data_IF_503405436186
#
_entry.id   IF_503405436186
#
_cell.length_a   1.000
_cell.length_b   1.000
_cell.length_c   1.000
_cell.angle_alpha   90.00
_cell.angle_beta   90.00
_cell.angle_gamma   90.00
#
_symmetry.space_group_name_H-M   'P 1'
#
loop_
_entity.id
_entity.type
_entity.pdbx_description
1 polymer ?
#
# COMPACT_ATOMS: atom_id res chain seq x y z
N UNK A 1 18.60 15.21 -3.49
CA UNK A 1 19.21 15.79 -2.35
C UNK A 1 18.46 15.65 -1.53
N UNK A 2 18.11 14.57 -0.58
CA UNK A 2 17.00 14.65 0.58
C UNK A 2 17.42 15.46 1.90
N UNK A 3 16.60 16.20 2.22
CA UNK A 3 16.79 16.92 3.70
C UNK A 3 17.87 16.32 4.41
N UNK A 4 18.66 17.11 5.23
CA UNK A 4 19.49 16.91 6.54
C UNK A 4 18.82 16.01 7.74
N UNK A 5 17.28 16.90 7.61
CA UNK A 5 16.44 16.12 9.04
C UNK A 5 16.06 15.27 8.48
N UNK A 6 15.94 14.46 7.36
CA UNK A 6 15.45 13.02 7.72
C UNK A 6 16.26 12.33 8.44
N UNK A 7 17.43 12.63 7.62
CA UNK A 7 18.29 11.86 7.63
C UNK A 7 19.24 11.67 9.00
N UNK A 8 19.08 13.01 9.78
CA UNK A 8 19.06 12.82 11.28
C UNK A 8 18.48 12.03 11.73
N UNK A 9 16.72 12.17 11.57
CA UNK A 9 15.28 10.86 11.78
C UNK A 9 16.03 9.72 11.80
N UNK A 10 16.16 9.33 10.51
CA UNK A 10 16.37 8.23 10.31
C UNK A 10 17.70 7.61 11.05
N UNK A 11 19.63 8.27 11.34
CA UNK A 11 20.11 7.67 11.65
C UNK A 11 19.91 7.62 13.63
N UNK A 12 18.52 8.26 14.26
CA UNK A 12 18.36 8.16 15.12
C UNK A 12 17.04 7.27 15.60
N UNK A 13 16.47 6.94 14.79
CA UNK A 13 15.20 5.60 14.90
C UNK A 13 14.74 5.13 13.77
N UNK A 14 16.07 4.65 13.39
CA UNK A 14 16.13 3.52 12.16
C UNK A 14 15.38 2.24 12.57
N UNK A 15 15.79 1.90 14.41
CA UNK A 15 14.92 0.36 14.81
C UNK A 15 13.14 0.53 14.27
N UNK A 16 13.03 1.67 13.97
CA UNK A 16 11.19 1.80 13.73
C UNK A 16 10.85 1.76 12.49
N UNK A 17 12.02 1.48 11.56
CA UNK A 17 11.37 0.66 10.30
C UNK A 17 10.67 -0.96 10.30
N UNK A 18 9.78 -0.94 10.15
CA UNK A 18 9.56 -2.14 9.71
C UNK A 18 9.82 -2.71 8.48
N UNK A 19 10.60 -4.01 8.49
CA UNK A 19 11.07 -4.65 7.49
C UNK A 19 10.37 -5.34 6.83
N UNK A 20 9.81 -5.11 5.15
CA UNK A 20 8.63 -5.58 4.40
C UNK A 20 7.59 -5.23 5.35
N UNK A 21 7.26 -4.21 5.33
CA UNK A 21 6.06 -3.76 5.98
C UNK A 21 5.14 -4.23 4.62
N UNK A 22 5.02 -3.95 3.76
CA UNK A 22 4.22 -4.41 2.36
C UNK A 22 3.77 -5.31 2.40
N UNK A 23 4.82 -6.71 2.61
CA UNK A 23 4.48 -7.65 2.62
C UNK A 23 3.50 -7.85 3.61
N UNK A 24 3.67 -7.68 4.69
CA UNK A 24 3.33 -7.79 5.64
C UNK A 24 1.41 -7.80 5.31
N UNK A 25 0.90 -6.23 4.59
CA UNK A 25 -0.25 -5.65 4.23
C UNK A 25 -0.60 -6.53 3.83
N UNK A 26 -0.07 -6.99 2.34
CA UNK A 26 -0.44 -7.79 1.32
C UNK A 26 -1.17 -9.40 2.18
N UNK A 27 -0.35 -9.76 2.63
CA UNK A 27 -0.58 -11.05 3.30
C UNK A 27 -1.81 -10.99 3.91
N UNK A 28 -2.00 -9.86 4.73
CA UNK A 28 -3.18 -9.87 5.47
C UNK A 28 -4.04 -9.27 4.67
N UNK A 29 -3.95 -8.88 3.13
CA UNK A 29 -5.45 -8.22 2.55
C UNK A 29 -6.07 -9.68 1.95
N UNK A 30 -4.68 -10.63 1.25
CA UNK A 30 -4.74 -11.81 0.99
C UNK A 30 -5.71 -12.52 1.78
N UNK A 31 -5.55 -12.81 3.31
CA UNK A 31 -5.77 -13.51 3.72
C UNK A 31 -7.86 -12.85 4.26
N UNK A 32 -7.94 -11.75 4.29
CA UNK A 32 -8.99 -11.20 4.69
C UNK A 32 -10.06 -11.38 3.01
N UNK A 33 -8.99 -11.47 2.16
CA UNK A 33 -10.02 -11.55 0.72
C UNK A 33 -10.46 -13.02 0.93
N UNK A 34 -9.95 -14.07 1.30
CA UNK A 34 -10.05 -15.63 1.35
C UNK A 34 -11.11 -15.64 2.47
N UNK A 35 -11.42 -14.88 3.46
CA UNK A 35 -12.32 -15.27 4.50
C UNK A 35 -13.51 -14.72 4.00
N UNK A 36 -13.81 -13.17 3.01
CA UNK A 36 -14.34 -12.66 2.25
C UNK A 36 -15.41 -13.70 1.41
N UNK A 37 -14.32 -14.24 0.91
CA UNK A 37 -15.38 -15.05 -0.26
C UNK A 37 -15.98 -16.21 0.47
N UNK A 38 -16.18 -16.56 1.39
CA UNK A 38 -16.97 -17.47 2.66
C UNK A 38 -17.92 -16.18 2.97
N UNK A 39 -17.92 -15.48 3.23
CA UNK A 39 -19.30 -14.15 3.69
C UNK A 39 -19.67 -13.75 2.68
N UNK A 40 -21.08 -14.42 2.11
CA UNK A 40 -21.68 -13.63 1.01
C UNK A 40 -22.41 -12.54 1.55
N UNK A 41 -22.27 -11.95 3.02
CA UNK A 41 -22.80 -11.01 2.92
C UNK A 41 -21.97 -9.73 3.33
N UNK A 42 -20.79 -9.91 3.35
CA UNK A 42 -20.45 -8.27 3.12
C UNK A 42 -19.65 -8.43 4.56
N UNK A 43 -20.40 -8.55 5.57
CA UNK A 43 -20.08 -8.52 7.18
C UNK A 43 -18.62 -7.99 7.29
N UNK A 44 -17.98 -8.84 7.50
CA UNK A 44 -16.31 -8.99 7.25
C UNK A 44 -15.72 -7.77 6.93
N UNK A 45 -16.14 -7.34 5.75
CA UNK A 45 -15.37 -6.33 5.13
C UNK A 45 -15.95 -4.82 5.79
N UNK A 46 -17.44 -5.17 6.01
CA UNK A 46 -17.76 -4.18 6.53
C UNK A 46 -17.74 -4.15 8.22
N UNK A 47 -17.16 -4.67 9.50
CA UNK A 47 -16.09 -4.13 10.20
C UNK A 47 -14.95 -4.15 10.49
N UNK A 48 -14.55 -3.90 9.06
CA UNK A 48 -12.69 -3.67 8.90
C UNK A 48 -12.81 -2.51 8.43
N UNK A 49 -13.99 -1.36 7.61
CA UNK A 49 -14.06 -0.75 6.66
C UNK A 49 -13.57 0.79 8.12
N UNK A 50 -13.41 1.35 8.02
CA UNK A 50 -12.79 2.98 8.22
C UNK A 50 -14.29 4.13 8.43
N UNK A 51 -14.83 4.12 9.40
CA UNK A 51 -16.40 4.46 9.64
C UNK A 51 -16.77 5.25 10.78
N UNK A 52 -16.20 6.64 11.02
CA UNK A 52 -15.87 7.23 11.78
C UNK A 52 -17.42 7.67 13.31
N UNK A 53 -18.60 7.46 12.65
CA UNK A 53 -19.36 7.15 14.26
C UNK A 53 -19.04 6.04 14.68
N UNK A 54 -18.85 4.69 14.18
CA UNK A 54 -18.59 3.35 14.94
C UNK A 54 -17.42 3.51 15.43
N UNK A 55 -16.38 4.20 15.08
CA UNK A 55 -14.92 4.08 15.90
C UNK A 55 -15.25 4.78 17.45
N UNK A 56 -16.23 5.79 17.30
CA UNK A 56 -16.76 6.64 18.52
C UNK A 56 -17.71 6.14 19.30
N UNK A 57 -18.13 5.10 18.65
CA UNK A 57 -19.13 3.66 19.67
C UNK A 57 -18.28 2.59 20.19
N UNK A 58 -16.67 2.65 19.87
CA UNK A 58 -15.98 1.83 20.70
C UNK A 58 -15.20 0.76 19.78
N UNK A 59 -15.35 0.98 18.32
CA UNK A 59 -14.59 -0.24 17.20
C UNK A 59 -13.64 0.57 16.99
N UNK A 60 -12.58 0.68 17.88
CA UNK A 60 -10.99 1.23 17.68
C UNK A 60 -10.51 1.01 16.67
N UNK A 61 -10.15 -0.77 16.38
CA UNK A 61 -9.47 -1.46 15.34
C UNK A 61 -9.95 -0.51 14.16
N UNK A 62 -10.92 -0.29 13.65
CA UNK A 62 -10.98 0.33 12.37
C UNK A 62 -10.58 1.39 12.03
N UNK A 63 -9.38 1.87 13.03
CA UNK A 63 -8.34 3.01 12.63
C UNK A 63 -7.36 2.41 12.11
N UNK A 64 -7.18 0.79 12.02
CA UNK A 64 -6.51 0.14 11.66
C UNK A 64 -6.56 -0.65 10.58
N UNK A 65 -7.71 -1.51 10.98
CA UNK A 65 -8.17 -3.05 10.06
C UNK A 65 -8.66 -2.28 8.21
N UNK A 66 -9.04 -0.89 8.15
CA UNK A 66 -9.00 -0.62 7.13
C UNK A 66 -8.18 -0.59 6.27
N UNK A 67 -6.67 -0.45 6.62
CA UNK A 67 -5.51 -0.62 5.49
C UNK A 67 -5.36 -2.48 5.44
N UNK A 68 -6.24 -3.24 6.02
CA UNK A 68 -6.05 -4.65 5.65
C UNK A 68 -7.33 -5.38 4.24
N UNK A 69 -8.23 -4.17 3.73
CA UNK A 69 -8.85 -4.42 3.37
C UNK A 69 -8.90 -4.71 1.67
N UNK A 70 -8.75 -5.73 0.62
CA UNK A 70 -8.48 -5.69 -0.35
C UNK A 70 -8.98 -5.29 -1.32
N UNK A 71 -8.66 -5.12 -2.26
CA UNK A 71 -8.85 -4.20 -3.55
C UNK A 71 -10.42 -4.50 -3.85
N UNK A 72 -11.35 -4.04 -4.16
CA UNK A 72 -12.59 -4.27 -4.43
C UNK A 72 -12.75 -4.43 -5.60
N UNK A 73 -12.42 -5.61 -6.62
CA UNK A 73 -12.33 -5.97 -8.09
C UNK A 73 -12.79 -7.39 -8.12
N UNK A 74 -12.64 -7.99 -9.38
CA UNK A 74 -13.31 -9.62 -9.61
C UNK A 74 -11.82 -10.71 -8.81
N UNK A 75 -12.39 -11.62 -8.51
CA UNK A 75 -11.38 -12.30 -8.03
C UNK A 75 -10.20 -12.23 -8.64
N UNK A 76 -9.86 -12.44 -9.48
CA UNK A 76 -8.89 -12.99 -10.70
C UNK A 76 -7.73 -11.76 -10.71
N UNK A 77 -8.89 -10.71 -10.07
CA UNK A 77 -7.90 -8.99 -10.24
C UNK A 77 -7.02 -8.65 -9.28
N UNK A 78 -7.86 -9.49 -8.19
CA UNK A 78 -7.40 -9.01 -6.79
C UNK A 78 -5.96 -9.74 -6.02
N UNK A 79 -5.02 -10.72 -6.98
CA UNK A 79 -4.42 -11.59 -7.17
C UNK A 79 -3.34 -10.75 -7.83
N UNK A 80 -3.59 -10.04 -8.85
CA UNK A 80 -2.70 -9.11 -10.05
C UNK A 80 -2.68 -7.66 -9.55
N UNK A 81 -3.73 -7.48 -8.77
CA UNK A 81 -3.91 -5.97 -7.36
C UNK A 81 -2.64 -5.99 -6.34
N UNK A 82 -2.61 -7.44 -5.90
CA UNK A 82 -2.02 -7.50 -4.61
C UNK A 82 -0.50 -7.40 -4.98
N UNK A 83 -0.57 -8.53 -6.07
CA UNK A 83 1.19 -7.90 -6.90
C UNK A 83 1.56 -7.44 -6.80
N UNK A 84 0.80 -6.35 -7.82
CA UNK A 84 1.58 -5.01 -8.09
C UNK A 84 1.67 -4.09 -7.11
N UNK A 85 0.47 -3.93 -6.03
CA UNK A 85 0.80 -3.37 -4.64
C UNK A 85 2.51 -4.15 -3.98
N UNK A 86 2.57 -4.95 -4.11
CA UNK A 86 3.58 -5.71 -3.30
C UNK A 86 5.12 -5.19 -3.98
N UNK A 87 5.39 -5.16 -5.96
CA UNK A 87 6.06 -4.79 -6.26
C UNK A 87 6.57 -3.26 -6.10
N UNK A 88 5.36 -2.76 -5.86
CA UNK A 88 5.37 -1.31 -5.94
C UNK A 88 5.86 -0.63 -4.40
N UNK A 89 5.14 -1.37 -3.62
CA UNK A 89 5.49 -1.25 -1.95
C UNK A 89 6.79 -1.58 -1.81
N UNK A 90 7.48 -2.78 -2.17
CA UNK A 90 8.90 -3.33 -2.01
C UNK A 90 9.85 -2.31 -2.70
N UNK A 91 9.99 -2.15 -3.81
CA UNK A 91 10.72 -1.23 -4.69
C UNK A 91 10.63 0.12 -4.03
N UNK A 92 9.37 0.67 -3.38
CA UNK A 92 9.39 1.86 -2.58
C UNK A 92 10.44 1.54 -1.98
N UNK A 93 10.45 0.60 -0.65
CA UNK A 93 11.03 0.31 0.63
C UNK A 93 12.47 -0.08 0.50
N UNK A 94 12.60 -0.36 -0.64
CA UNK A 94 14.28 -0.85 -1.15
C UNK A 94 15.14 0.83 -1.71
N UNK A 95 14.20 1.23 -2.70
CA UNK A 95 14.86 3.01 -2.85
C UNK A 95 14.88 4.08 -1.80
N UNK A 96 14.12 3.90 -0.64
CA UNK A 96 13.83 4.65 0.38
C UNK A 96 14.39 4.24 1.57
N UNK A 97 14.62 2.98 2.02
CA UNK A 97 14.66 2.20 3.24
C UNK A 97 13.76 2.22 3.55
N UNK A 98 13.42 1.28 5.03
CA UNK A 98 12.23 0.71 5.73
C UNK A 98 11.76 1.47 6.60
N UNK A 99 12.50 2.92 7.26
CA UNK A 99 12.37 3.81 7.95
C UNK A 99 11.50 4.56 7.22
N UNK A 100 11.86 5.25 6.06
CA UNK A 100 11.47 6.28 5.55
C UNK A 100 9.67 5.48 4.83
N UNK A 101 9.92 4.45 4.11
CA UNK A 101 8.55 3.63 3.85
C UNK A 101 7.76 3.72 5.16
N UNK A 102 8.15 3.17 6.06
CA UNK A 102 7.10 2.95 7.32
C UNK A 102 6.51 4.29 7.68
N UNK A 103 7.13 4.96 7.62
CA UNK A 103 6.62 6.76 8.19
C UNK A 103 5.51 7.25 6.86
N UNK A 104 6.44 7.28 5.66
CA UNK A 104 5.34 7.76 4.75
C UNK A 104 4.13 7.04 4.49
N UNK A 105 4.11 5.50 4.76
CA UNK A 105 2.72 4.33 4.62
C UNK A 105 1.88 4.72 6.22
N UNK A 106 2.54 5.27 7.43
CA UNK A 106 2.03 5.91 8.39
C UNK A 106 1.36 6.76 7.94
N UNK A 107 1.96 7.92 8.04
CA UNK A 107 1.26 9.46 8.02
C UNK A 107 0.39 9.45 6.51
N UNK A 108 0.08 8.80 5.27
CA UNK A 108 -0.78 7.89 4.86
C UNK A 108 -2.11 7.38 5.14
N UNK A 109 -1.84 7.00 6.41
CA UNK A 109 -2.93 6.01 7.02
C UNK A 109 -3.86 6.96 7.90
N UNK A 110 -2.74 7.62 8.41
CA UNK A 110 -3.37 8.29 9.34
C UNK A 110 -3.72 9.89 8.87
N UNK A 111 -3.48 10.36 7.74
CA UNK A 111 -4.20 11.51 6.83
C UNK A 111 -5.49 11.03 6.17
N UNK A 112 -5.65 9.47 5.93
CA UNK A 112 -7.05 9.14 5.65
C UNK A 112 -7.90 8.64 6.73
N UNK A 113 -7.43 8.68 7.55
CA UNK A 113 -8.09 8.77 9.03
C UNK A 113 -8.72 9.94 9.22
N UNK A 114 -8.13 10.81 9.37
CA UNK A 114 -8.13 12.28 9.78
C UNK A 114 -8.99 13.19 8.50
N UNK A 115 -9.23 12.39 7.13
CA UNK A 115 -9.94 12.78 6.46
C UNK A 115 -11.02 12.19 6.63
N UNK A 116 -11.73 11.05 6.86
CA UNK A 116 -12.89 10.37 7.11
C UNK A 116 -13.24 10.90 8.49
N UNK A 117 -12.63 11.32 9.44
CA UNK A 117 -13.00 11.69 10.53
C UNK A 117 -13.71 13.37 9.79
N UNK A 118 -12.82 14.20 9.58
CA UNK A 118 -13.30 15.60 9.00
C UNK A 118 -14.32 15.50 7.93
N UNK A 119 -14.50 14.68 6.53
CA UNK A 119 -15.68 14.31 6.03
C UNK A 119 -16.95 13.86 6.72
N UNK A 120 -17.07 12.58 7.84
CA UNK A 120 -17.91 11.74 7.66
C UNK A 120 -17.85 11.18 7.02
N UNK A 121 -17.15 10.69 6.08
CA UNK A 121 -17.18 9.66 5.34
C UNK A 121 -16.64 8.17 5.25
N UNK A 122 -16.84 7.25 5.17
CA UNK A 122 -15.90 5.49 4.97
C UNK A 122 -15.16 5.83 4.14
N UNK A 123 -14.10 5.11 4.70
CA UNK A 123 -12.58 5.28 3.91
C UNK A 123 -12.41 4.03 3.95
N UNK A 124 -10.85 3.59 3.04
CA UNK A 124 -10.19 2.61 2.94
C UNK A 124 -8.72 2.64 2.55
N UNK A 125 -8.02 1.95 2.06
CA UNK A 125 -6.81 1.94 1.39
C UNK A 125 -6.49 2.29 0.37
N UNK A 126 -7.75 2.25 -0.12
CA UNK A 126 -8.09 2.99 -1.59
C UNK A 126 -6.87 3.87 -2.38
N UNK A 127 -7.38 5.35 -1.46
CA UNK A 127 -6.09 6.77 -1.70
C UNK A 127 -5.02 6.41 -1.43
N UNK A 128 -4.38 5.62 -0.34
CA UNK A 128 -3.47 5.24 0.15
C UNK A 128 -2.44 4.50 -0.56
N UNK A 129 -3.23 3.75 -1.46
CA UNK A 129 -3.01 2.55 -2.53
C UNK A 129 -1.99 3.55 -3.75
N UNK A 130 -3.20 4.52 -4.10
CA UNK A 130 -3.16 5.87 -5.22
C UNK A 130 -1.35 6.62 -4.76
N UNK A 131 -1.95 7.08 -3.69
CA UNK A 131 0.22 7.40 -3.45
C UNK A 131 1.01 6.52 -3.51
N UNK A 132 0.88 5.61 -2.68
CA UNK A 132 2.19 4.75 -3.46
C UNK A 132 2.54 4.27 -5.28
N UNK A 133 1.27 4.13 -5.69
CA UNK A 133 1.41 3.95 -6.93
C UNK A 133 1.82 5.70 -7.75
N UNK A 134 1.41 6.69 -7.66
CA UNK A 134 1.93 7.54 -7.41
C UNK A 134 3.42 8.14 -7.51
N UNK A 135 4.14 7.68 -5.82
CA UNK A 135 5.27 7.60 -5.53
C UNK A 135 6.05 7.02 -6.43
N UNK A 136 5.92 5.71 -6.60
CA UNK A 136 6.20 4.86 -7.38
C UNK A 136 6.56 5.41 -8.94
N UNK A 137 5.57 5.79 -9.67
CA UNK A 137 5.12 6.06 -10.90
C UNK A 137 6.45 7.16 -11.31
N UNK A 138 6.58 8.51 -10.16
CA UNK A 138 7.87 9.46 -10.34
C UNK A 138 9.15 9.03 -10.12
N UNK A 139 9.90 7.83 -9.28
CA UNK A 139 10.56 7.13 -9.15
C UNK A 139 10.81 6.31 -10.56
N UNK A 140 9.97 5.70 -11.04
CA UNK A 140 10.45 4.85 -11.77
C UNK A 140 9.69 4.86 -13.21
N UNK A 141 9.77 6.05 -13.39
CA UNK A 141 9.44 6.73 -14.89
C UNK A 141 9.05 5.79 -16.35
N UNK A 142 10.33 5.00 -16.30
CA UNK A 142 10.52 3.85 -17.31
C UNK A 142 10.39 2.35 -17.05
N UNK A 143 9.65 2.19 -16.00
CA UNK A 143 9.43 0.90 -15.20
C UNK A 143 8.69 0.11 -16.70
N UNK A 144 8.76 -0.73 -16.67
CA UNK A 144 7.91 -1.79 -17.62
C UNK A 144 7.81 -2.81 -17.15
N UNK A 145 5.99 -2.95 -16.70
CA UNK A 145 5.11 -3.87 -16.40
C UNK A 145 5.02 -5.05 -17.42
N UNK A 146 5.65 -6.19 -17.51
CA UNK A 146 5.67 -7.40 -18.48
C UNK A 146 4.58 -8.11 -18.26
N UNK A 147 3.61 -7.81 -18.39
CA UNK A 147 2.21 -8.47 -18.40
C UNK A 147 2.42 -9.31 -19.49
N UNK A 148 2.17 -10.54 -19.06
CA UNK A 148 2.26 -11.68 -20.42
C UNK A 148 3.63 -11.63 -21.56
N UNK A 149 4.28 -12.53 -21.48
CA UNK A 149 5.60 -13.00 -21.92
C UNK A 149 5.92 -12.69 -23.11
N UNK A 150 5.10 -11.88 -23.92
CA UNK A 150 4.95 -11.92 -25.30
C UNK A 150 6.54 -10.97 -25.99
N UNK A 151 6.71 -9.83 -25.23
CA UNK A 151 7.99 -8.96 -26.19
C UNK A 151 9.43 -9.02 -25.27
N UNK A 152 10.33 -10.12 -25.56
CA UNK A 152 11.30 -10.00 -25.65
C UNK A 152 11.95 -8.79 -26.42
N UNK A 153 12.26 -7.42 -25.64
CA UNK A 153 12.98 -6.51 -26.47
C UNK A 153 14.47 -7.10 -26.74
N UNK A 154 14.92 -7.27 -28.14
CA UNK A 154 16.25 -7.22 -28.39
C UNK A 154 17.12 -6.38 -28.12
N UNK A 155 17.78 -6.68 -27.11
CA UNK A 155 19.12 -5.58 -26.84
C UNK A 155 19.49 -5.11 -27.84
N UNK A 156 19.31 -4.06 -28.42
CA UNK A 156 20.55 -3.88 -29.67
C UNK A 156 21.52 -2.99 -28.89
N UNK A 157 22.75 -3.90 -28.84
CA UNK A 157 23.96 -3.42 -28.84
C UNK A 157 24.37 -1.98 -29.28
N UNK A 158 24.76 -0.74 -29.05
CA UNK A 158 25.18 0.37 -29.78
C UNK A 158 26.32 -0.89 -30.64
N UNK A 159 26.32 -0.49 -32.00
CA UNK A 159 27.52 0.03 -32.64
C UNK A 159 28.23 1.24 -32.46
N UNK A 160 29.35 0.46 -32.29
CA UNK A 160 30.56 1.77 -31.99
C UNK A 160 30.65 1.40 -33.52
N UNK A 161 30.50 2.96 -34.29
CA UNK A 161 31.28 3.48 -35.10
C UNK A 161 31.32 5.06 -35.29
#
# INVERSE_FOLDING_TARGET
MINNWLNKLERKYRRFGIENLIGYIIGLNALVFVLNMVDPTGTIIGHLNLVPSQVLDGEFWRVVTFLFIPPRTSPLFVFIALYLYYIIGKSLEEEWGSFKFTLYYLLGAIGTVAASFISGGIATSQYLNLSLFLAFATIYPNFTLRLFFVFRKRQIAPTLI
#
